data_IF_274262121517
#
_entry.id   IF_274262121517
#
_cell.length_a   1.000
_cell.length_b   1.000
_cell.length_c   1.000
_cell.angle_alpha   90.00
_cell.angle_beta   90.00
_cell.angle_gamma   90.00
#
_symmetry.space_group_name_H-M   'P 1'
#
loop_
_entity.id
_entity.type
_entity.pdbx_description
1 polymer ?
2 non-polymer ?
#
# COMPACT_ATOMS: atom_id res chain seq x y z
N UNK A 11 -4.69 30.82 12.09
CA UNK A 11 -4.29 29.45 11.79
C UNK A 11 -2.77 29.28 11.70
N UNK A 12 -2.03 30.39 11.81
CA UNK A 12 -0.58 30.37 11.73
C UNK A 12 0.01 29.64 12.93
N UNK A 13 0.81 28.61 12.67
CA UNK A 13 1.43 27.82 13.73
C UNK A 13 2.77 27.31 13.27
N UNK A 14 3.84 27.70 13.96
CA UNK A 14 5.17 27.21 13.62
C UNK A 14 5.98 27.03 14.89
N UNK A 15 6.85 26.03 14.88
CA UNK A 15 7.75 25.77 15.99
C UNK A 15 9.22 25.88 15.61
N UNK A 16 9.53 26.10 14.33
CA UNK A 16 10.90 26.11 13.86
C UNK A 16 11.46 27.52 13.98
N UNK A 17 12.57 27.66 14.68
CA UNK A 17 13.28 28.93 14.79
C UNK A 17 14.72 28.64 15.17
N UNK A 18 15.58 29.64 14.99
CA UNK A 18 17.02 29.48 15.21
C UNK A 18 17.35 29.84 16.65
N UNK A 19 17.20 28.85 17.52
CA UNK A 19 17.62 28.97 18.92
C UNK A 19 18.93 28.25 19.20
N UNK A 20 19.24 27.22 18.42
CA UNK A 20 20.42 26.41 18.67
C UNK A 20 21.70 27.22 18.45
N UNK A 21 22.80 26.70 18.99
CA UNK A 21 24.11 27.33 18.86
C UNK A 21 25.16 26.39 19.42
N UNK A 22 26.37 26.50 18.90
CA UNK A 22 27.52 25.75 19.38
C UNK A 22 28.54 26.74 19.92
N UNK A 23 28.91 26.58 21.19
CA UNK A 23 29.82 27.53 21.81
C UNK A 23 31.27 27.19 21.53
N UNK A 24 31.62 25.91 21.60
CA UNK A 24 32.98 25.48 21.37
C UNK A 24 33.25 25.15 19.92
N UNK A 25 34.29 24.35 19.71
CA UNK A 25 34.70 23.91 18.38
C UNK A 25 34.19 22.50 18.11
N UNK A 26 34.14 22.16 16.83
CA UNK A 26 33.66 20.85 16.41
C UNK A 26 34.82 19.87 16.27
N UNK A 27 34.49 18.58 16.29
CA UNK A 27 35.43 17.51 16.01
C UNK A 27 35.08 16.87 14.68
N UNK A 28 36.07 16.73 13.81
CA UNK A 28 35.85 16.24 12.45
C UNK A 28 35.97 14.73 12.40
N UNK A 29 35.10 14.10 11.60
CA UNK A 29 35.11 12.66 11.40
C UNK A 29 35.02 12.35 9.91
N UNK A 30 35.58 11.21 9.54
CA UNK A 30 35.50 10.69 8.17
C UNK A 30 35.33 9.18 8.26
N UNK A 31 34.14 8.69 7.96
CA UNK A 31 33.89 7.26 8.07
C UNK A 31 34.62 6.50 6.97
N UNK A 32 34.51 5.18 7.02
CA UNK A 32 35.33 4.31 6.20
C UNK A 32 34.91 4.38 4.73
N UNK A 33 35.81 3.95 3.85
CA UNK A 33 35.62 4.15 2.42
C UNK A 33 34.34 3.50 1.92
N UNK A 34 34.00 2.32 2.45
CA UNK A 34 32.82 1.61 1.96
C UNK A 34 31.56 2.42 2.24
N UNK A 35 31.37 2.87 3.49
CA UNK A 35 30.24 3.73 3.78
C UNK A 35 30.21 4.93 2.85
N UNK A 36 31.38 5.49 2.53
CA UNK A 36 31.44 6.59 1.57
C UNK A 36 30.86 6.17 0.22
N UNK A 37 31.20 4.98 -0.26
CA UNK A 37 30.63 4.50 -1.52
C UNK A 37 29.13 4.33 -1.41
N UNK A 38 28.67 3.57 -0.42
CA UNK A 38 27.23 3.41 -0.19
C UNK A 38 26.54 4.76 -0.10
N UNK A 39 27.23 5.77 0.43
CA UNK A 39 26.61 7.08 0.59
C UNK A 39 26.48 7.80 -0.76
N UNK A 40 27.58 7.93 -1.50
CA UNK A 40 27.49 8.46 -2.85
C UNK A 40 26.47 7.68 -3.68
N UNK A 41 26.28 6.40 -3.36
CA UNK A 41 25.30 5.59 -4.09
C UNK A 41 23.89 6.04 -3.75
N UNK A 42 23.61 6.26 -2.46
CA UNK A 42 22.29 6.71 -2.05
C UNK A 42 21.96 8.06 -2.69
N UNK A 43 22.94 8.95 -2.78
CA UNK A 43 22.70 10.30 -3.27
C UNK A 43 22.67 10.38 -4.80
N UNK A 44 23.15 9.35 -5.49
CA UNK A 44 23.27 9.40 -6.95
C UNK A 44 22.37 8.41 -7.68
N UNK A 45 22.31 7.17 -7.21
CA UNK A 45 21.61 6.12 -7.95
C UNK A 45 20.68 5.26 -7.11
N UNK A 46 20.54 5.54 -5.82
CA UNK A 46 19.71 4.69 -4.97
C UNK A 46 18.23 4.84 -5.31
N UNK A 47 17.71 6.07 -5.27
CA UNK A 47 16.32 6.35 -5.58
C UNK A 47 16.18 6.89 -7.00
N UNK A 48 15.10 6.48 -7.67
CA UNK A 48 14.87 6.93 -9.05
C UNK A 48 14.25 8.31 -9.12
N UNK A 49 13.63 8.79 -8.03
CA UNK A 49 13.07 10.13 -7.96
C UNK A 49 13.76 10.90 -6.83
N UNK A 50 13.89 12.21 -7.03
CA UNK A 50 14.61 13.03 -6.06
C UNK A 50 13.68 13.60 -4.99
N UNK A 51 12.46 13.99 -5.38
CA UNK A 51 11.50 14.55 -4.43
C UNK A 51 11.26 13.62 -3.25
N UNK A 52 11.49 12.32 -3.43
CA UNK A 52 11.19 11.34 -2.40
C UNK A 52 11.97 11.58 -1.11
N UNK A 53 12.99 12.43 -1.14
CA UNK A 53 13.71 12.73 0.09
C UNK A 53 12.78 13.34 1.13
N UNK A 54 11.86 14.20 0.70
CA UNK A 54 10.84 14.74 1.61
C UNK A 54 10.05 13.60 2.25
N UNK A 55 9.83 12.52 1.51
CA UNK A 55 9.11 11.38 2.05
C UNK A 55 9.92 10.68 3.12
N UNK A 56 11.14 10.25 2.78
CA UNK A 56 11.96 9.46 3.70
C UNK A 56 12.13 10.17 5.04
N UNK A 57 12.58 11.42 5.01
CA UNK A 57 12.79 12.16 6.24
C UNK A 57 11.51 12.23 7.07
N UNK A 58 10.38 12.49 6.40
CA UNK A 58 9.09 12.52 7.10
C UNK A 58 8.85 11.19 7.80
N UNK A 59 9.03 10.09 7.09
CA UNK A 59 8.84 8.77 7.68
C UNK A 59 9.73 8.59 8.91
N UNK A 60 11.00 8.96 8.78
CA UNK A 60 11.91 8.84 9.91
C UNK A 60 11.41 9.63 11.11
N UNK A 61 10.87 10.83 10.88
CA UNK A 61 10.33 11.62 11.97
C UNK A 61 9.17 10.88 12.63
N UNK A 62 8.23 10.38 11.83
CA UNK A 62 7.09 9.63 12.36
C UNK A 62 7.54 8.46 13.23
N UNK A 63 8.47 7.65 12.70
CA UNK A 63 8.95 6.51 13.47
C UNK A 63 9.55 6.95 14.80
N UNK A 64 10.29 8.07 14.80
CA UNK A 64 10.89 8.56 16.03
C UNK A 64 9.81 8.97 17.03
N UNK A 65 8.77 9.67 16.55
CA UNK A 65 7.73 10.15 17.44
C UNK A 65 7.01 8.99 18.13
N UNK A 66 6.70 7.92 17.39
CA UNK A 66 6.08 6.76 18.01
C UNK A 66 6.98 6.19 19.10
N UNK A 67 8.28 6.12 18.85
CA UNK A 67 9.22 5.66 19.88
C UNK A 67 9.04 6.45 21.17
N UNK A 68 8.93 7.77 21.06
CA UNK A 68 8.67 8.60 22.23
C UNK A 68 7.32 8.29 22.85
N UNK A 69 6.27 8.31 22.03
CA UNK A 69 4.92 8.08 22.55
C UNK A 69 4.82 6.70 23.18
N UNK A 70 5.31 5.67 22.49
CA UNK A 70 5.22 4.31 23.02
C UNK A 70 5.91 4.21 24.37
N UNK A 71 7.02 4.93 24.56
CA UNK A 71 7.77 4.86 25.80
C UNK A 71 7.14 5.73 26.88
N UNK A 72 6.75 6.96 26.54
CA UNK A 72 6.03 7.80 27.49
C UNK A 72 4.78 7.10 27.99
N UNK A 73 4.13 6.32 27.15
CA UNK A 73 2.96 5.55 27.58
C UNK A 73 3.38 4.31 28.35
N UNK A 74 4.40 3.59 27.85
CA UNK A 74 4.87 2.40 28.55
C UNK A 74 5.33 2.70 29.96
N UNK A 75 5.76 3.94 30.21
CA UNK A 75 6.13 4.39 31.55
C UNK A 75 5.10 5.34 32.14
N UNK A 76 3.95 5.49 31.50
CA UNK A 76 2.86 6.28 32.04
C UNK A 76 3.19 7.72 32.38
N UNK A 77 3.63 8.49 31.38
CA UNK A 77 3.88 9.91 31.55
C UNK A 77 3.04 10.72 30.57
N UNK A 78 2.82 11.98 30.91
CA UNK A 78 2.04 12.86 30.05
C UNK A 78 2.72 13.02 28.69
N UNK A 79 1.91 13.24 27.66
CA UNK A 79 2.48 13.34 26.33
C UNK A 79 2.70 14.80 25.94
N UNK A 80 3.85 15.11 25.35
CA UNK A 80 4.09 16.46 24.85
C UNK A 80 3.50 16.62 23.45
N UNK A 81 3.69 17.80 22.87
CA UNK A 81 3.26 18.04 21.50
C UNK A 81 4.05 17.17 20.54
N UNK A 82 3.40 16.18 19.95
CA UNK A 82 4.02 15.27 18.99
C UNK A 82 3.63 15.75 17.59
N UNK A 83 4.42 16.66 17.05
CA UNK A 83 4.14 17.28 15.76
C UNK A 83 5.33 17.11 14.83
N UNK A 84 5.08 17.33 13.54
CA UNK A 84 6.09 17.28 12.50
C UNK A 84 5.95 18.55 11.66
N UNK A 85 7.04 19.31 11.56
CA UNK A 85 7.02 20.60 10.88
C UNK A 85 8.04 20.63 9.75
N UNK A 86 7.63 21.23 8.63
CA UNK A 86 8.50 21.50 7.50
C UNK A 86 8.38 22.96 7.12
N UNK A 87 9.52 23.61 6.91
CA UNK A 87 9.54 25.02 6.56
C UNK A 87 10.43 25.24 5.33
N UNK A 88 9.92 26.00 4.38
CA UNK A 88 10.65 26.33 3.16
C UNK A 88 11.16 27.76 3.23
N UNK A 89 12.34 27.99 2.66
CA UNK A 89 12.92 29.32 2.54
C UNK A 89 13.43 29.48 1.12
N UNK A 90 12.73 30.29 0.33
CA UNK A 90 13.16 30.54 -1.05
C UNK A 90 14.36 31.49 -1.10
N UNK A 91 14.37 32.51 -0.25
CA UNK A 91 15.49 33.45 -0.23
C UNK A 91 16.78 32.74 0.11
N UNK A 92 16.80 31.99 1.21
CA UNK A 92 17.98 31.24 1.62
C UNK A 92 18.08 29.89 0.89
N UNK A 93 17.12 29.56 0.04
CA UNK A 93 17.13 28.29 -0.65
C UNK A 93 17.25 27.09 0.25
N UNK A 94 16.57 27.12 1.40
CA UNK A 94 16.68 26.07 2.40
C UNK A 94 15.34 25.38 2.61
N UNK A 95 15.40 24.17 3.14
CA UNK A 95 14.22 23.40 3.54
C UNK A 95 14.53 22.72 4.86
N UNK A 96 13.64 22.89 5.83
CA UNK A 96 13.86 22.40 7.19
C UNK A 96 12.76 21.44 7.59
N UNK A 97 13.12 20.41 8.35
CA UNK A 97 12.17 19.44 8.88
C UNK A 97 12.57 19.14 10.32
N UNK A 98 11.64 19.35 11.25
CA UNK A 98 11.89 19.10 12.66
C UNK A 98 10.78 18.26 13.24
N UNK A 99 11.12 17.51 14.29
CA UNK A 99 10.16 16.68 14.99
C UNK A 99 10.46 16.71 16.48
N UNK A 100 9.41 16.59 17.28
CA UNK A 100 9.57 16.47 18.73
C UNK A 100 9.96 15.05 19.14
N UNK A 101 9.84 14.07 18.24
CA UNK A 101 10.14 12.70 18.56
C UNK A 101 11.47 12.52 19.25
N UNK A 102 11.53 11.56 20.16
CA UNK A 102 12.71 11.31 21.00
C UNK A 102 13.98 11.44 20.17
N UNK A 103 14.90 12.29 20.63
CA UNK A 103 16.08 12.63 19.87
C UNK A 103 17.13 11.54 19.85
N UNK A 104 18.22 11.85 19.17
CA UNK A 104 19.35 10.95 19.01
C UNK A 104 20.42 11.28 20.05
N UNK A 105 21.04 10.24 20.60
CA UNK A 105 22.17 10.44 21.48
C UNK A 105 23.39 10.92 20.69
N UNK A 106 24.41 11.37 21.41
CA UNK A 106 25.65 11.77 20.76
C UNK A 106 26.29 10.57 20.06
N UNK A 107 26.42 9.45 20.76
CA UNK A 107 26.97 8.24 20.16
C UNK A 107 26.21 7.87 18.89
N UNK A 108 24.88 7.80 18.99
CA UNK A 108 24.07 7.49 17.82
C UNK A 108 24.43 8.39 16.65
N UNK A 109 24.40 9.70 16.86
CA UNK A 109 24.73 10.64 15.79
C UNK A 109 26.09 10.36 15.18
N UNK A 110 26.97 9.65 15.89
CA UNK A 110 28.28 9.30 15.35
C UNK A 110 28.28 7.89 14.78
N UNK A 111 27.60 6.95 15.44
CA UNK A 111 27.74 5.53 15.11
C UNK A 111 26.86 5.13 13.93
N UNK A 112 25.58 5.50 13.94
CA UNK A 112 24.68 5.11 12.86
C UNK A 112 25.33 5.41 11.51
N UNK A 113 24.97 4.62 10.51
CA UNK A 113 25.62 4.61 9.20
C UNK A 113 26.86 3.73 9.22
N UNK A 142 17.57 2.03 9.33
CA UNK A 142 16.80 3.19 9.78
C UNK A 142 17.21 4.44 9.02
N UNK A 143 18.34 5.03 9.42
CA UNK A 143 18.76 6.30 8.87
C UNK A 143 19.21 6.20 7.43
N UNK A 144 19.14 4.99 6.87
CA UNK A 144 19.46 4.81 5.47
C UNK A 144 18.64 5.75 4.61
N UNK A 145 17.41 6.07 5.05
CA UNK A 145 16.60 7.04 4.34
C UNK A 145 16.97 8.47 4.64
N UNK A 146 17.43 8.75 5.87
CA UNK A 146 17.88 10.10 6.20
C UNK A 146 18.92 10.60 5.21
N UNK A 147 19.78 9.71 4.72
CA UNK A 147 20.86 10.14 3.85
C UNK A 147 20.35 10.69 2.52
N UNK A 148 19.18 10.23 2.07
CA UNK A 148 18.63 10.63 0.78
C UNK A 148 18.73 12.14 0.55
N UNK A 149 18.78 12.92 1.63
CA UNK A 149 18.86 14.37 1.50
C UNK A 149 20.02 14.79 0.60
N UNK A 150 21.17 14.14 0.71
CA UNK A 150 22.32 14.50 -0.10
C UNK A 150 22.01 14.46 -1.59
N UNK A 151 20.93 13.77 -1.98
CA UNK A 151 20.52 13.80 -3.38
C UNK A 151 20.22 15.23 -3.83
N UNK A 152 19.63 16.03 -2.94
CA UNK A 152 19.23 17.39 -3.28
C UNK A 152 20.07 18.44 -2.57
N UNK A 153 20.66 18.10 -1.43
CA UNK A 153 21.41 19.06 -0.61
C UNK A 153 22.90 18.90 -0.83
N UNK A 154 23.60 20.05 -0.86
CA UNK A 154 25.05 20.09 -0.89
C UNK A 154 25.66 20.28 0.49
N UNK A 155 24.87 20.68 1.48
CA UNK A 155 25.35 20.89 2.84
C UNK A 155 24.18 20.64 3.79
N UNK A 156 24.35 19.68 4.70
CA UNK A 156 23.31 19.29 5.64
C UNK A 156 23.71 19.74 7.04
N UNK A 157 22.73 20.26 7.79
CA UNK A 157 22.94 20.77 9.13
C UNK A 157 21.90 20.18 10.06
N UNK A 158 22.34 19.59 11.17
CA UNK A 158 21.47 18.81 12.03
C UNK A 158 21.67 19.20 13.48
N UNK A 159 20.58 19.15 14.24
CA UNK A 159 20.59 19.35 15.68
C UNK A 159 19.64 18.33 16.31
N UNK A 160 20.10 17.68 17.38
CA UNK A 160 19.35 16.60 18.00
C UNK A 160 19.54 16.64 19.51
N UNK A 161 18.49 16.23 20.22
CA UNK A 161 18.49 16.17 21.68
C UNK A 161 17.67 14.96 22.11
N UNK A 162 18.34 13.93 22.61
CA UNK A 162 17.65 12.72 23.05
C UNK A 162 16.58 13.07 24.08
N UNK A 163 15.41 12.44 23.95
CA UNK A 163 14.29 12.75 24.81
C UNK A 163 14.51 12.34 26.26
N UNK A 164 15.54 11.56 26.55
CA UNK A 164 15.82 11.22 27.94
C UNK A 164 16.25 12.47 28.71
N UNK A 165 15.77 12.63 29.94
CA UNK A 165 16.12 13.83 30.71
C UNK A 165 17.63 13.98 30.85
N UNK A 166 18.06 15.23 31.01
CA UNK A 166 19.46 15.52 31.21
C UNK A 166 20.32 15.21 29.99
N UNK A 167 19.67 14.98 28.86
CA UNK A 167 20.38 14.71 27.63
C UNK A 167 20.88 16.00 27.00
N UNK A 168 22.04 15.92 26.37
CA UNK A 168 22.65 17.08 25.73
C UNK A 168 22.26 17.15 24.27
N UNK A 169 22.18 18.38 23.76
CA UNK A 169 21.92 18.61 22.35
C UNK A 169 23.23 18.74 21.58
N UNK A 170 23.25 18.20 20.37
CA UNK A 170 24.46 18.13 19.56
C UNK A 170 24.14 18.56 18.13
N UNK A 171 25.17 19.08 17.46
CA UNK A 171 25.06 19.56 16.09
C UNK A 171 25.91 18.70 15.18
N UNK A 172 25.33 18.29 14.04
CA UNK A 172 25.98 17.42 13.08
C UNK A 172 25.98 18.10 11.72
N UNK A 173 27.17 18.30 11.16
CA UNK A 173 27.34 19.00 9.90
C UNK A 173 28.02 18.10 8.89
N UNK A 174 27.79 18.38 7.60
CA UNK A 174 28.40 17.62 6.53
C UNK A 174 28.10 18.29 5.20
N UNK A 175 29.00 18.09 4.25
CA UNK A 175 28.83 18.60 2.89
C UNK A 175 28.73 17.47 1.87
N UNK A 176 28.56 16.23 2.31
CA UNK A 176 28.47 15.09 1.42
C UNK A 176 29.79 14.53 0.96
N UNK A 177 30.92 15.09 1.41
CA UNK A 177 32.23 14.63 1.00
C UNK A 177 32.71 13.40 1.77
N UNK A 178 31.89 12.88 2.68
CA UNK A 178 32.30 11.79 3.54
C UNK A 178 32.90 12.23 4.87
N UNK A 179 32.96 13.54 5.13
CA UNK A 179 33.50 14.08 6.37
C UNK A 179 32.40 14.91 7.03
N UNK A 180 32.13 14.61 8.29
CA UNK A 180 31.12 15.34 9.06
C UNK A 180 31.76 15.93 10.31
N UNK A 181 31.09 16.93 10.87
CA UNK A 181 31.52 17.59 12.09
C UNK A 181 30.48 17.40 13.18
N UNK A 182 30.96 17.32 14.42
CA UNK A 182 30.09 17.15 15.58
C UNK A 182 30.51 18.16 16.64
N UNK A 183 29.54 18.93 17.12
CA UNK A 183 29.76 19.88 18.20
C UNK A 183 28.60 19.79 19.18
N UNK A 184 28.84 20.30 20.39
CA UNK A 184 27.80 20.35 21.41
C UNK A 184 27.01 21.64 21.25
N UNK A 185 25.72 21.52 20.99
CA UNK A 185 24.86 22.66 20.71
C UNK A 185 23.95 22.94 21.90
N UNK A 186 23.59 24.21 22.06
CA UNK A 186 22.65 24.65 23.07
C UNK A 186 21.38 25.17 22.41
N UNK A 187 20.30 25.19 23.18
CA UNK A 187 19.02 25.60 22.64
C UNK A 187 18.42 24.61 21.67
N UNK A 188 18.75 23.33 21.82
CA UNK A 188 18.22 22.27 20.97
C UNK A 188 17.01 21.65 21.67
N UNK A 189 15.87 21.64 20.99
CA UNK A 189 14.67 21.06 21.55
C UNK A 189 14.69 19.54 21.40
N UNK A 190 14.19 18.85 22.41
CA UNK A 190 14.11 17.39 22.35
C UNK A 190 13.44 16.97 21.05
N UNK A 191 14.16 16.17 20.27
CA UNK A 191 13.77 15.74 18.96
C UNK A 191 14.94 15.92 18.00
N UNK A 192 14.60 16.12 16.73
CA UNK A 192 15.61 16.26 15.70
C UNK A 192 15.18 17.34 14.71
N UNK A 193 16.14 18.19 14.35
CA UNK A 193 15.93 19.25 13.37
C UNK A 193 16.95 19.09 12.27
N UNK A 194 16.50 19.18 11.02
CA UNK A 194 17.37 19.02 9.85
C UNK A 194 17.16 20.22 8.93
N UNK A 195 18.25 20.90 8.61
CA UNK A 195 18.22 22.08 7.73
C UNK A 195 19.03 21.74 6.49
N UNK A 196 18.37 21.77 5.34
CA UNK A 196 18.96 21.35 4.08
C UNK A 196 19.27 22.58 3.23
N UNK A 197 20.52 22.70 2.79
CA UNK A 197 20.92 23.73 1.85
C UNK A 197 20.96 23.10 0.47
N UNK A 198 19.89 23.31 -0.29
CA UNK A 198 19.70 22.61 -1.56
C UNK A 198 20.82 22.92 -2.54
N UNK A 199 21.01 22.01 -3.48
CA UNK A 199 21.93 22.24 -4.58
C UNK A 199 21.43 23.39 -5.45
N UNK A 200 22.37 24.00 -6.18
CA UNK A 200 22.04 25.20 -6.95
C UNK A 200 20.88 24.99 -7.90
N UNK A 201 20.68 23.76 -8.37
CA UNK A 201 19.61 23.45 -9.30
C UNK A 201 18.37 22.87 -8.63
N UNK A 202 18.44 22.53 -7.34
CA UNK A 202 17.33 21.94 -6.62
C UNK A 202 16.58 22.95 -5.76
N UNK A 203 16.84 24.24 -5.95
CA UNK A 203 16.14 25.26 -5.17
C UNK A 203 14.62 25.24 -5.38
N UNK A 204 14.14 24.49 -6.38
CA UNK A 204 12.70 24.45 -6.62
C UNK A 204 11.93 24.05 -5.37
N UNK A 205 12.51 23.18 -4.54
CA UNK A 205 11.80 22.71 -3.36
C UNK A 205 11.54 23.83 -2.38
N UNK A 206 12.43 24.82 -2.32
CA UNK A 206 12.34 25.89 -1.33
C UNK A 206 11.02 26.66 -1.47
N UNK A 207 10.31 26.42 -2.56
CA UNK A 207 8.98 27.00 -2.76
C UNK A 207 7.94 26.14 -2.05
N UNK A 208 7.05 26.79 -1.29
CA UNK A 208 6.08 26.06 -0.50
C UNK A 208 5.19 25.19 -1.38
N UNK A 209 4.61 25.77 -2.42
CA UNK A 209 3.67 25.03 -3.26
C UNK A 209 4.25 23.70 -3.72
N UNK A 210 5.51 23.71 -4.16
CA UNK A 210 6.15 22.47 -4.59
C UNK A 210 6.23 21.47 -3.44
N UNK A 211 6.64 21.91 -2.27
CA UNK A 211 6.77 21.01 -1.12
C UNK A 211 5.41 20.43 -0.76
N UNK A 212 4.37 21.27 -0.72
CA UNK A 212 3.04 20.77 -0.36
C UNK A 212 2.56 19.73 -1.36
N UNK A 213 2.85 19.92 -2.64
CA UNK A 213 2.50 18.92 -3.64
C UNK A 213 3.14 17.57 -3.31
N UNK A 214 4.44 17.58 -3.01
CA UNK A 214 5.13 16.34 -2.67
C UNK A 214 4.58 15.76 -1.38
N UNK A 215 4.38 16.61 -0.38
CA UNK A 215 3.90 16.13 0.91
C UNK A 215 2.54 15.46 0.76
N UNK A 216 1.58 16.16 0.16
CA UNK A 216 0.26 15.57 -0.07
C UNK A 216 0.32 14.39 -1.02
N UNK A 217 1.42 14.22 -1.75
CA UNK A 217 1.57 13.10 -2.66
C UNK A 217 1.94 11.81 -1.92
N UNK A 218 2.86 11.90 -0.96
CA UNK A 218 3.39 10.73 -0.28
C UNK A 218 2.93 10.60 1.17
N UNK A 219 2.79 11.71 1.88
CA UNK A 219 2.61 11.70 3.33
C UNK A 219 1.17 11.97 3.75
N UNK A 220 0.20 11.75 2.86
CA UNK A 220 -1.18 12.11 3.18
C UNK A 220 -1.74 11.31 4.35
N UNK A 221 -1.10 10.21 4.73
CA UNK A 221 -1.61 9.35 5.80
C UNK A 221 -0.61 9.23 6.96
N UNK A 222 0.23 10.25 7.16
CA UNK A 222 1.22 10.18 8.23
C UNK A 222 0.52 10.02 9.58
N UNK A 223 1.17 9.30 10.48
CA UNK A 223 0.58 8.92 11.76
C UNK A 223 0.70 10.00 12.84
N UNK A 224 1.20 11.18 12.50
CA UNK A 224 1.33 12.28 13.45
C UNK A 224 1.03 13.59 12.74
N UNK A 225 0.65 14.62 13.48
CA UNK A 225 0.35 15.92 12.86
C UNK A 225 1.55 16.44 12.08
N UNK A 226 1.29 16.89 10.85
CA UNK A 226 2.33 17.41 9.97
C UNK A 226 1.95 18.81 9.52
N UNK A 227 2.88 19.75 9.65
CA UNK A 227 2.67 21.14 9.25
C UNK A 227 3.73 21.54 8.25
N UNK A 228 3.36 22.46 7.36
CA UNK A 228 4.27 23.02 6.35
C UNK A 228 4.15 24.53 6.39
N UNK A 229 5.19 25.19 6.89
CA UNK A 229 5.20 26.65 7.07
C UNK A 229 4.04 27.11 7.96
N UNK A 230 3.46 26.21 8.74
CA UNK A 230 2.39 26.53 9.67
C UNK A 230 1.07 25.87 9.34
N UNK A 231 0.87 25.39 8.12
CA UNK A 231 -0.42 24.88 7.69
C UNK A 231 -0.44 23.36 7.75
N UNK A 232 -1.36 22.81 8.53
CA UNK A 232 -1.56 21.37 8.57
C UNK A 232 -1.86 20.86 7.16
N UNK A 233 -1.20 19.78 6.77
CA UNK A 233 -1.33 19.25 5.42
C UNK A 233 -2.11 17.94 5.37
N UNK A 234 -1.79 16.99 6.26
CA UNK A 234 -2.44 15.69 6.23
C UNK A 234 -3.79 15.74 6.93
N UNK A 235 -4.73 14.92 6.44
CA UNK A 235 -6.06 14.86 7.00
C UNK A 235 -6.67 13.46 6.93
N UNK A 236 -5.88 12.45 6.58
CA UNK A 236 -6.39 11.12 6.29
C UNK A 236 -5.80 10.09 7.25
N UNK A 237 -6.65 9.18 7.72
CA UNK A 237 -6.23 8.06 8.56
C UNK A 237 -6.04 6.82 7.69
N UNK A 238 -4.85 6.22 7.78
CA UNK A 238 -4.55 5.00 7.05
C UNK A 238 -5.21 3.83 7.78
N UNK A 239 -6.52 3.70 7.56
CA UNK A 239 -7.32 2.70 8.25
C UNK A 239 -6.84 1.29 7.97
N UNK A 240 -6.08 1.08 6.90
CA UNK A 240 -5.63 -0.25 6.53
C UNK A 240 -4.69 -0.83 7.58
N UNK A 241 -4.36 -0.05 8.60
CA UNK A 241 -3.53 -0.51 9.71
C UNK A 241 -4.33 -0.88 10.95
N UNK A 242 -5.63 -0.56 10.97
CA UNK A 242 -6.45 -0.80 12.15
C UNK A 242 -6.91 -2.25 12.22
N UNK A 243 -7.29 -2.66 13.41
CA UNK A 243 -7.94 -3.96 13.58
C UNK A 243 -9.23 -3.97 12.78
N UNK A 244 -9.38 -4.88 11.82
CA UNK A 244 -10.60 -4.86 10.98
C UNK A 244 -11.88 -4.82 11.78
N UNK A 245 -11.91 -5.43 12.97
CA UNK A 245 -13.10 -5.39 13.81
C UNK A 245 -13.38 -4.01 14.38
N UNK A 246 -12.46 -3.06 14.26
CA UNK A 246 -12.61 -1.74 14.84
C UNK A 246 -12.84 -0.66 13.79
N UNK A 247 -13.08 -1.04 12.54
CA UNK A 247 -13.35 -0.08 11.48
C UNK A 247 -14.86 0.13 11.39
N UNK A 248 -15.25 1.30 10.90
CA UNK A 248 -16.67 1.63 10.71
C UNK A 248 -16.95 1.81 9.23
N UNK A 249 -18.21 1.54 8.85
CA UNK A 249 -18.57 1.52 7.44
C UNK A 249 -18.30 2.86 6.78
N UNK A 250 -18.72 3.96 7.41
CA UNK A 250 -18.50 5.28 6.82
C UNK A 250 -17.02 5.51 6.54
N UNK A 251 -16.13 5.00 7.38
CA UNK A 251 -14.70 5.11 7.12
C UNK A 251 -14.33 4.42 5.82
N UNK A 252 -14.81 3.18 5.63
CA UNK A 252 -14.53 2.46 4.40
C UNK A 252 -15.07 3.21 3.18
N UNK A 253 -16.24 3.82 3.32
CA UNK A 253 -16.80 4.59 2.22
C UNK A 253 -15.91 5.78 1.87
N UNK A 254 -15.47 6.52 2.89
CA UNK A 254 -14.59 7.67 2.65
C UNK A 254 -13.31 7.24 1.96
N UNK A 255 -12.66 6.19 2.48
CA UNK A 255 -11.39 5.76 1.91
C UNK A 255 -11.59 5.20 0.50
N UNK A 256 -12.67 4.46 0.28
CA UNK A 256 -12.95 3.96 -1.07
C UNK A 256 -13.10 5.12 -2.04
N UNK A 257 -13.86 6.15 -1.67
CA UNK A 257 -14.04 7.30 -2.55
C UNK A 257 -12.73 8.04 -2.79
N UNK A 258 -11.79 7.96 -1.86
CA UNK A 258 -10.49 8.59 -2.07
C UNK A 258 -9.64 7.78 -3.05
N UNK A 259 -9.31 6.54 -2.68
CA UNK A 259 -8.47 5.71 -3.53
C UNK A 259 -9.14 5.44 -4.86
N UNK A 260 -10.46 5.20 -4.86
CA UNK A 260 -11.13 4.96 -6.13
C UNK A 260 -11.50 6.26 -6.82
N UNK A 261 -11.74 7.32 -6.05
CA UNK A 261 -12.10 8.63 -6.62
C UNK A 261 -13.49 8.57 -7.25
N UNK A 262 -14.39 7.81 -6.64
CA UNK A 262 -15.75 7.63 -7.13
C UNK A 262 -16.74 8.16 -6.10
N UNK A 263 -18.02 8.14 -6.47
CA UNK A 263 -19.10 8.55 -5.58
C UNK A 263 -20.00 7.42 -5.14
N UNK A 264 -20.03 6.31 -5.87
CA UNK A 264 -20.74 5.13 -5.40
C UNK A 264 -20.03 4.56 -4.17
N UNK A 265 -20.75 3.72 -3.45
CA UNK A 265 -20.21 3.07 -2.26
C UNK A 265 -19.59 1.73 -2.63
N UNK A 266 -18.83 1.14 -1.71
CA UNK A 266 -18.23 -0.17 -2.00
C UNK A 266 -19.28 -1.26 -2.08
N UNK A 267 -19.22 -2.08 -3.13
CA UNK A 267 -20.07 -3.25 -3.22
C UNK A 267 -19.53 -4.38 -2.36
N UNK A 268 -18.21 -4.50 -2.27
CA UNK A 268 -17.56 -5.53 -1.47
C UNK A 268 -16.34 -4.93 -0.80
N UNK A 269 -16.02 -5.44 0.39
CA UNK A 269 -14.90 -4.92 1.17
C UNK A 269 -14.14 -6.08 1.79
N UNK A 270 -12.82 -6.08 1.62
CA UNK A 270 -11.95 -7.10 2.19
C UNK A 270 -10.80 -6.41 2.92
N UNK A 271 -10.68 -6.69 4.21
CA UNK A 271 -9.64 -6.11 5.07
C UNK A 271 -8.66 -7.22 5.43
N UNK A 272 -7.49 -7.21 4.80
CA UNK A 272 -6.55 -8.32 4.85
C UNK A 272 -5.26 -7.90 5.56
N UNK A 273 -4.99 -8.53 6.71
CA UNK A 273 -3.72 -8.41 7.41
C UNK A 273 -3.10 -9.79 7.49
N UNK A 274 -1.80 -9.88 7.21
CA UNK A 274 -1.11 -11.17 7.18
C UNK A 274 0.33 -10.99 7.66
N UNK A 275 0.82 -11.99 8.38
CA UNK A 275 2.20 -12.00 8.85
C UNK A 275 2.91 -13.30 8.55
N UNK A 276 2.19 -14.38 8.25
CA UNK A 276 2.81 -15.67 8.07
C UNK A 276 3.44 -15.80 6.68
N UNK A 277 2.70 -15.54 5.59
CA UNK A 277 3.33 -15.61 4.28
C UNK A 277 4.25 -14.41 4.04
N UNK A 278 3.70 -13.21 4.21
CA UNK A 278 4.48 -11.99 4.17
C UNK A 278 3.74 -10.94 4.98
N UNK A 279 4.37 -9.77 5.12
CA UNK A 279 3.75 -8.65 5.82
C UNK A 279 2.83 -7.90 4.86
N UNK A 280 1.52 -8.01 5.08
CA UNK A 280 0.53 -7.37 4.23
C UNK A 280 -0.50 -6.67 5.10
N UNK A 281 -0.85 -5.44 4.72
CA UNK A 281 -1.93 -4.69 5.36
C UNK A 281 -2.65 -3.94 4.25
N UNK A 282 -3.81 -4.46 3.84
CA UNK A 282 -4.47 -3.96 2.64
C UNK A 282 -5.99 -3.97 2.82
N UNK A 283 -6.66 -3.17 2.00
CA UNK A 283 -8.11 -3.13 1.91
C UNK A 283 -8.48 -3.15 0.43
N UNK A 284 -9.44 -4.02 0.07
CA UNK A 284 -9.87 -4.18 -1.31
C UNK A 284 -11.35 -3.87 -1.41
N UNK A 285 -11.73 -3.08 -2.42
CA UNK A 285 -13.10 -2.65 -2.61
C UNK A 285 -13.59 -3.06 -3.99
N UNK A 286 -14.76 -3.66 -4.05
CA UNK A 286 -15.47 -3.91 -5.29
C UNK A 286 -16.50 -2.80 -5.46
N UNK A 287 -16.39 -1.97 -6.51
CA UNK A 287 -17.28 -0.80 -6.61
C UNK A 287 -18.74 -1.21 -6.70
N UNK A 288 -19.60 -0.25 -6.32
CA UNK A 288 -21.03 -0.46 -6.47
C UNK A 288 -21.47 -0.33 -7.93
N UNK A 289 -20.95 0.67 -8.63
CA UNK A 289 -21.22 0.81 -10.05
C UNK A 289 -20.43 -0.23 -10.84
N UNK A 290 -20.94 -0.59 -12.00
CA UNK A 290 -20.35 -1.63 -12.84
C UNK A 290 -19.30 -1.04 -13.76
N UNK A 291 -18.47 -1.89 -14.38
CA UNK A 291 -17.46 -1.49 -15.37
C UNK A 291 -18.03 -1.40 -16.78
N UNK A 303 -6.02 2.75 -9.94
CA UNK A 303 -6.07 1.37 -9.49
C UNK A 303 -5.75 1.26 -8.01
N UNK A 304 -5.13 0.15 -7.62
CA UNK A 304 -4.78 -0.09 -6.23
C UNK A 304 -3.48 0.63 -5.91
N UNK A 305 -3.39 1.18 -4.70
CA UNK A 305 -2.21 1.91 -4.27
C UNK A 305 -1.25 0.98 -3.54
N UNK A 306 0.04 1.30 -3.65
CA UNK A 306 1.10 0.51 -3.03
C UNK A 306 1.77 1.37 -1.96
N UNK A 307 1.30 1.24 -0.72
CA UNK A 307 1.87 1.95 0.41
C UNK A 307 2.79 1.04 1.21
N UNK A 308 3.61 1.67 2.06
CA UNK A 308 4.52 0.98 2.97
C UNK A 308 4.81 1.91 4.14
N UNK A 309 4.81 1.34 5.34
CA UNK A 309 5.05 2.11 6.56
C UNK A 309 4.21 3.39 6.56
N UNK A 310 2.97 3.28 6.09
CA UNK A 310 2.05 4.42 6.01
C UNK A 310 2.62 5.52 5.12
N UNK A 311 3.32 5.14 4.06
CA UNK A 311 3.81 6.10 3.07
C UNK A 311 3.78 5.42 1.71
N UNK A 312 3.41 6.20 0.70
CA UNK A 312 3.12 5.66 -0.63
C UNK A 312 4.37 5.58 -1.49
N UNK A 313 4.53 4.45 -2.17
CA UNK A 313 5.64 4.23 -3.09
C UNK A 313 5.20 4.38 -4.54
N UNK A 314 4.12 3.71 -4.92
CA UNK A 314 3.57 3.81 -6.26
C UNK A 314 2.04 3.82 -6.17
N UNK A 315 1.41 4.75 -6.89
CA UNK A 315 -0.03 4.92 -6.81
C UNK A 315 -0.80 3.91 -7.67
N UNK A 316 -0.15 3.33 -8.68
CA UNK A 316 -0.81 2.36 -9.56
C UNK A 316 -0.06 1.03 -9.54
N UNK A 317 -0.04 0.38 -8.37
CA UNK A 317 0.65 -0.90 -8.20
C UNK A 317 -0.22 -2.03 -8.75
N UNK A 318 -0.35 -2.04 -10.08
CA UNK A 318 -1.12 -3.09 -10.73
C UNK A 318 -0.44 -4.44 -10.60
N UNK A 319 0.89 -4.46 -10.48
CA UNK A 319 1.61 -5.72 -10.35
C UNK A 319 1.11 -6.54 -9.17
N UNK A 320 0.68 -5.87 -8.10
CA UNK A 320 0.31 -6.55 -6.86
C UNK A 320 -0.86 -7.50 -7.03
N UNK A 321 -1.59 -7.40 -8.14
CA UNK A 321 -2.78 -8.23 -8.34
C UNK A 321 -2.81 -8.78 -9.75
N UNK A 322 -3.28 -10.02 -9.93
CA UNK A 322 -3.43 -10.57 -11.28
C UNK A 322 -4.24 -9.63 -12.16
N UNK A 323 -3.90 -9.61 -13.45
CA UNK A 323 -4.51 -8.68 -14.39
C UNK A 323 -6.03 -8.81 -14.40
N UNK A 324 -6.54 -10.04 -14.24
CA UNK A 324 -7.99 -10.23 -14.25
C UNK A 324 -8.66 -9.58 -13.05
N UNK A 325 -7.91 -9.30 -11.98
CA UNK A 325 -8.42 -8.57 -10.82
C UNK A 325 -8.20 -7.07 -10.92
N UNK A 326 -7.95 -6.56 -12.13
CA UNK A 326 -7.72 -5.13 -12.30
C UNK A 326 -8.91 -4.28 -11.85
N UNK A 327 -10.09 -4.89 -11.72
CA UNK A 327 -11.29 -4.16 -11.32
C UNK A 327 -11.34 -3.88 -9.82
N UNK A 328 -10.36 -4.36 -9.06
CA UNK A 328 -10.32 -4.14 -7.62
C UNK A 328 -9.71 -2.77 -7.33
N UNK A 329 -10.23 -2.11 -6.31
CA UNK A 329 -9.70 -0.84 -5.82
C UNK A 329 -9.24 -1.03 -4.38
N UNK A 330 -8.51 -0.04 -3.88
CA UNK A 330 -8.07 -0.07 -2.50
C UNK A 330 -6.58 0.16 -2.35
N UNK A 331 -6.00 -0.37 -1.27
CA UNK A 331 -4.61 -0.13 -0.94
C UNK A 331 -3.98 -1.44 -0.47
N UNK A 332 -2.67 -1.54 -0.68
CA UNK A 332 -1.87 -2.65 -0.17
C UNK A 332 -0.60 -2.08 0.43
N UNK A 333 -0.30 -2.44 1.68
CA UNK A 333 0.81 -1.87 2.42
C UNK A 333 1.67 -2.98 2.97
N UNK A 334 2.95 -2.99 2.59
CA UNK A 334 3.91 -3.97 3.07
C UNK A 334 5.23 -3.29 3.35
N UNK A 335 6.06 -3.96 4.15
CA UNK A 335 7.38 -3.47 4.52
C UNK A 335 8.49 -4.07 3.65
N UNK A 336 8.14 -4.57 2.47
CA UNK A 336 9.06 -5.40 1.68
C UNK A 336 9.34 -4.82 0.30
N UNK A 337 9.08 -3.53 0.08
CA UNK A 337 9.19 -2.96 -1.26
C UNK A 337 10.10 -1.74 -1.25
N UNK A 338 11.02 -1.61 -2.23
CA UNK A 338 11.90 -0.45 -2.39
C UNK A 338 11.19 0.74 -3.01
N UNK A 346 11.18 2.25 -10.35
CA UNK A 346 10.14 2.34 -11.37
C UNK A 346 10.16 1.12 -12.30
N UNK A 347 10.56 -0.01 -11.73
CA UNK A 347 10.54 -1.31 -12.40
C UNK A 347 10.22 -2.38 -11.37
N UNK A 348 9.36 -3.33 -11.74
CA UNK A 348 8.93 -4.35 -10.79
C UNK A 348 8.71 -5.67 -11.52
N UNK A 349 9.74 -6.51 -11.52
CA UNK A 349 9.62 -7.94 -11.76
C UNK A 349 10.16 -8.72 -10.57
N UNK A 350 10.10 -8.09 -9.39
CA UNK A 350 10.77 -8.58 -8.21
C UNK A 350 10.09 -9.83 -7.66
N UNK A 351 10.77 -10.45 -6.69
CA UNK A 351 10.25 -11.65 -6.02
C UNK A 351 8.93 -11.40 -5.31
N UNK A 352 8.49 -10.13 -5.22
CA UNK A 352 7.25 -9.77 -4.53
C UNK A 352 6.06 -10.40 -5.24
N UNK A 353 6.32 -11.09 -6.35
CA UNK A 353 5.25 -11.85 -7.01
C UNK A 353 4.56 -12.78 -6.03
N UNK A 354 5.30 -13.31 -5.05
CA UNK A 354 4.68 -14.13 -4.01
C UNK A 354 3.49 -13.40 -3.40
N UNK A 355 3.66 -12.11 -3.09
CA UNK A 355 2.54 -11.29 -2.67
C UNK A 355 1.43 -11.31 -3.72
N UNK A 356 1.79 -11.13 -4.98
CA UNK A 356 0.80 -11.11 -6.05
C UNK A 356 -0.04 -12.39 -6.07
N UNK A 357 0.50 -13.49 -5.57
CA UNK A 357 -0.23 -14.75 -5.48
C UNK A 357 -1.00 -14.88 -4.17
N UNK A 358 -0.39 -14.50 -3.04
CA UNK A 358 -1.08 -14.54 -1.76
C UNK A 358 -2.38 -13.76 -1.85
N UNK A 359 -2.35 -12.59 -2.49
CA UNK A 359 -3.56 -11.81 -2.67
C UNK A 359 -4.52 -12.51 -3.63
N UNK A 360 -4.00 -12.98 -4.76
CA UNK A 360 -4.84 -13.69 -5.73
C UNK A 360 -5.61 -14.83 -5.06
N UNK A 361 -4.92 -15.62 -4.24
CA UNK A 361 -5.58 -16.70 -3.52
C UNK A 361 -6.57 -16.16 -2.49
N UNK A 362 -6.11 -15.21 -1.67
CA UNK A 362 -6.96 -14.67 -0.61
C UNK A 362 -8.25 -14.09 -1.17
N UNK A 363 -8.15 -13.32 -2.26
CA UNK A 363 -9.35 -12.73 -2.85
C UNK A 363 -10.31 -13.81 -3.35
N UNK A 364 -9.77 -14.89 -3.95
CA UNK A 364 -10.62 -15.96 -4.46
C UNK A 364 -11.47 -16.54 -3.34
N UNK A 365 -10.83 -16.99 -2.25
CA UNK A 365 -11.58 -17.51 -1.11
C UNK A 365 -12.59 -16.48 -0.62
N UNK A 366 -12.18 -15.22 -0.55
CA UNK A 366 -13.09 -14.16 -0.11
C UNK A 366 -14.35 -14.13 -0.98
N UNK A 367 -14.16 -14.20 -2.31
CA UNK A 367 -15.31 -14.22 -3.21
C UNK A 367 -16.10 -15.52 -3.12
N UNK A 368 -15.46 -16.60 -2.67
CA UNK A 368 -16.18 -17.86 -2.50
C UNK A 368 -17.02 -17.83 -1.24
N UNK A 369 -16.42 -17.43 -0.12
CA UNK A 369 -17.17 -17.34 1.13
C UNK A 369 -18.36 -16.39 0.98
N UNK A 370 -18.18 -15.28 0.27
CA UNK A 370 -19.29 -14.36 0.06
C UNK A 370 -20.44 -15.05 -0.65
N UNK A 371 -20.16 -15.88 -1.65
CA UNK A 371 -21.21 -16.62 -2.33
C UNK A 371 -22.02 -17.46 -1.34
N UNK A 372 -21.35 -18.01 -0.33
CA UNK A 372 -22.04 -18.82 0.67
C UNK A 372 -22.66 -17.99 1.79
N UNK A 373 -22.30 -16.71 1.90
CA UNK A 373 -22.93 -15.82 2.87
C UNK A 373 -24.13 -15.09 2.28
N UNK A 374 -24.12 -14.85 0.97
CA UNK A 374 -25.27 -14.23 0.29
C UNK A 374 -25.17 -14.61 -1.18
N UNK A 375 -26.13 -15.41 -1.65
CA UNK A 375 -26.06 -15.94 -3.00
C UNK A 375 -26.53 -14.92 -4.04
N UNK A 376 -27.61 -14.19 -3.74
CA UNK A 376 -28.16 -13.28 -4.73
C UNK A 376 -27.26 -12.06 -4.93
N UNK A 377 -26.67 -11.55 -3.85
CA UNK A 377 -25.75 -10.42 -3.99
C UNK A 377 -24.53 -10.81 -4.81
N UNK A 378 -23.96 -11.99 -4.54
CA UNK A 378 -22.83 -12.46 -5.33
C UNK A 378 -23.24 -12.76 -6.77
N UNK A 379 -24.47 -13.26 -6.97
CA UNK A 379 -24.95 -13.49 -8.33
C UNK A 379 -24.96 -12.20 -9.14
N UNK A 380 -25.44 -11.10 -8.52
CA UNK A 380 -25.39 -9.81 -9.19
C UNK A 380 -23.93 -9.40 -9.45
N UNK A 381 -23.05 -9.63 -8.48
CA UNK A 381 -21.64 -9.30 -8.66
C UNK A 381 -21.03 -10.10 -9.80
N UNK A 382 -21.38 -11.39 -9.91
CA UNK A 382 -20.83 -12.23 -10.97
C UNK A 382 -21.37 -11.80 -12.33
N UNK A 383 -22.68 -11.59 -12.43
CA UNK A 383 -23.28 -11.07 -13.66
C UNK A 383 -22.64 -9.75 -14.08
N UNK A 384 -22.05 -9.02 -13.14
CA UNK A 384 -21.44 -7.74 -13.42
C UNK A 384 -19.95 -7.85 -13.71
N UNK A 385 -19.27 -8.85 -13.14
CA UNK A 385 -17.82 -8.95 -13.25
C UNK A 385 -17.33 -10.28 -13.80
N UNK A 386 -18.23 -11.22 -14.13
CA UNK A 386 -17.83 -12.49 -14.69
C UNK A 386 -16.88 -12.38 -15.87
N UNK A 387 -16.93 -11.28 -16.61
CA UNK A 387 -16.00 -11.08 -17.72
C UNK A 387 -14.56 -11.23 -17.26
N UNK A 388 -14.23 -10.67 -16.10
CA UNK A 388 -12.86 -10.73 -15.61
C UNK A 388 -12.48 -12.15 -15.22
N UNK A 389 -13.38 -12.87 -14.57
CA UNK A 389 -13.10 -14.25 -14.18
C UNK A 389 -12.85 -15.12 -15.42
N UNK A 390 -13.72 -15.01 -16.42
CA UNK A 390 -13.52 -15.78 -17.64
C UNK A 390 -12.22 -15.40 -18.33
N UNK A 391 -11.86 -14.12 -18.29
CA UNK A 391 -10.59 -13.68 -18.85
C UNK A 391 -9.43 -14.32 -18.10
N UNK A 392 -9.40 -14.17 -16.78
CA UNK A 392 -8.32 -14.74 -15.99
C UNK A 392 -8.22 -16.25 -16.12
N UNK A 393 -9.33 -16.92 -16.44
CA UNK A 393 -9.30 -18.36 -16.66
C UNK A 393 -8.70 -18.68 -18.02
N UNK A 394 -9.16 -17.99 -19.07
CA UNK A 394 -8.60 -18.22 -20.40
C UNK A 394 -7.12 -17.86 -20.42
N UNK A 395 -6.69 -16.99 -19.52
CA UNK A 395 -5.30 -16.53 -19.49
C UNK A 395 -4.41 -17.37 -18.58
N UNK A 396 -4.98 -17.95 -17.53
CA UNK A 396 -4.17 -18.74 -16.59
C UNK A 396 -3.44 -19.85 -17.33
N UNK A 397 -2.22 -20.14 -16.87
CA UNK A 397 -1.39 -21.18 -17.47
C UNK A 397 -1.53 -22.53 -16.75
N UNK A 398 -1.30 -22.55 -15.44
CA UNK A 398 -1.47 -23.77 -14.68
C UNK A 398 -2.96 -24.08 -14.51
N UNK A 399 -3.35 -25.32 -14.82
CA UNK A 399 -4.75 -25.70 -14.68
C UNK A 399 -5.24 -25.51 -13.25
N UNK A 400 -4.33 -25.61 -12.27
CA UNK A 400 -4.71 -25.34 -10.89
C UNK A 400 -5.15 -23.89 -10.72
N UNK A 401 -4.46 -22.96 -11.39
CA UNK A 401 -4.87 -21.57 -11.34
C UNK A 401 -6.24 -21.40 -12.00
N UNK A 402 -6.43 -22.03 -13.16
CA UNK A 402 -7.72 -21.94 -13.83
C UNK A 402 -8.85 -22.47 -12.95
N UNK A 403 -8.64 -23.64 -12.36
CA UNK A 403 -9.69 -24.24 -11.52
C UNK A 403 -9.98 -23.37 -10.31
N UNK A 404 -8.93 -22.78 -9.71
CA UNK A 404 -9.15 -21.86 -8.60
C UNK A 404 -10.07 -20.72 -9.02
N UNK A 405 -9.74 -20.07 -10.13
CA UNK A 405 -10.56 -18.95 -10.61
C UNK A 405 -11.94 -19.45 -11.02
N UNK A 406 -12.02 -20.64 -11.61
CA UNK A 406 -13.29 -21.17 -12.09
C UNK A 406 -14.26 -21.48 -10.95
N UNK A 407 -13.75 -21.65 -9.72
CA UNK A 407 -14.64 -21.89 -8.59
C UNK A 407 -15.59 -20.72 -8.35
N UNK A 408 -15.28 -19.55 -8.90
CA UNK A 408 -16.17 -18.40 -8.80
C UNK A 408 -17.30 -18.48 -9.83
N UNK A 409 -17.06 -19.14 -10.96
CA UNK A 409 -18.08 -19.24 -11.99
C UNK A 409 -19.36 -19.89 -11.44
N UNK A 410 -20.50 -19.44 -11.94
CA UNK A 410 -21.79 -19.94 -11.52
C UNK A 410 -22.68 -20.14 -12.74
N UNK A 411 -23.52 -21.16 -12.69
CA UNK A 411 -24.37 -21.52 -13.81
C UNK A 411 -25.72 -22.01 -13.30
N UNK A 412 -26.68 -22.09 -14.21
CA UNK A 412 -27.99 -22.66 -13.90
C UNK A 412 -27.96 -24.17 -14.12
N UNK A 413 -28.71 -24.89 -13.28
CA UNK A 413 -28.66 -26.34 -13.25
C UNK A 413 -29.99 -26.93 -13.74
N UNK A 414 -29.89 -28.13 -14.33
CA UNK A 414 -31.10 -28.85 -14.74
C UNK A 414 -31.90 -29.30 -13.53
N UNK A 415 -31.22 -29.78 -12.48
CA UNK A 415 -31.92 -30.19 -11.27
C UNK A 415 -32.34 -29.00 -10.43
N UNK A 416 -31.56 -27.92 -10.42
CA UNK A 416 -31.94 -26.74 -9.68
C UNK A 416 -33.05 -25.99 -10.44
N UNK A 417 -33.91 -25.28 -9.72
CA UNK A 417 -35.00 -24.55 -10.39
C UNK A 417 -34.46 -23.34 -11.13
N UNK A 418 -34.99 -23.11 -12.33
CA UNK A 418 -34.56 -21.99 -13.15
C UNK A 418 -34.51 -20.70 -12.34
N UNK A 419 -33.44 -19.94 -12.51
CA UNK A 419 -33.16 -18.80 -11.68
C UNK A 419 -32.21 -19.06 -10.55
N UNK A 420 -31.62 -20.25 -10.49
CA UNK A 420 -30.68 -20.64 -9.44
C UNK A 420 -29.33 -20.93 -10.08
N UNK A 421 -28.27 -20.36 -9.52
CA UNK A 421 -26.92 -20.52 -10.03
C UNK A 421 -26.08 -21.31 -9.03
N UNK A 422 -25.25 -22.22 -9.55
CA UNK A 422 -24.45 -23.11 -8.73
C UNK A 422 -23.00 -23.08 -9.19
N UNK A 423 -22.10 -23.31 -8.24
CA UNK A 423 -20.69 -23.45 -8.57
C UNK A 423 -20.39 -24.87 -9.06
N UNK A 424 -19.19 -25.04 -9.63
CA UNK A 424 -18.81 -26.34 -10.14
C UNK A 424 -18.75 -27.38 -9.02
N UNK A 425 -18.16 -27.00 -7.88
CA UNK A 425 -18.04 -27.95 -6.77
C UNK A 425 -19.39 -28.31 -6.19
N UNK A 426 -20.25 -27.31 -5.98
CA UNK A 426 -21.59 -27.56 -5.45
C UNK A 426 -22.31 -28.61 -6.29
N UNK A 427 -22.34 -28.41 -7.61
CA UNK A 427 -22.88 -29.44 -8.50
C UNK A 427 -22.15 -30.76 -8.33
N UNK A 428 -20.84 -30.70 -8.07
CA UNK A 428 -20.05 -31.91 -7.91
C UNK A 428 -20.57 -32.79 -6.77
N UNK A 429 -21.25 -32.19 -5.79
CA UNK A 429 -21.68 -32.94 -4.61
C UNK A 429 -22.61 -34.09 -5.00
N UNK A 430 -23.62 -33.80 -5.81
CA UNK A 430 -24.66 -34.79 -6.10
C UNK A 430 -24.14 -35.98 -6.87
N UNK A 431 -22.95 -35.89 -7.47
CA UNK A 431 -22.40 -36.98 -8.27
C UNK A 431 -22.49 -38.32 -7.55
N UNK A 436 -19.55 -39.16 -12.62
CA UNK A 436 -18.09 -39.30 -12.74
C UNK A 436 -17.53 -38.25 -13.71
N UNK A 437 -18.42 -37.48 -14.33
CA UNK A 437 -18.04 -36.41 -15.24
C UNK A 437 -19.09 -35.31 -15.19
N UNK A 438 -18.67 -34.07 -15.49
CA UNK A 438 -19.59 -32.95 -15.59
C UNK A 438 -20.05 -32.83 -17.04
N UNK A 439 -21.28 -32.36 -17.21
CA UNK A 439 -21.86 -32.19 -18.53
C UNK A 439 -22.74 -30.94 -18.53
N UNK A 440 -22.60 -30.14 -19.58
CA UNK A 440 -23.29 -28.87 -19.71
C UNK A 440 -24.00 -28.83 -21.05
N UNK A 441 -24.73 -27.73 -21.28
CA UNK A 441 -25.40 -27.51 -22.56
C UNK A 441 -25.48 -26.01 -22.81
N UNK A 442 -24.98 -25.59 -23.97
CA UNK A 442 -25.02 -24.18 -24.36
C UNK A 442 -26.27 -23.95 -25.21
N UNK A 443 -27.29 -23.35 -24.60
CA UNK A 443 -28.55 -23.06 -25.23
C UNK A 443 -28.91 -21.60 -25.05
N UNK A 444 -29.79 -21.07 -25.89
CA UNK A 444 -30.16 -19.65 -25.78
C UNK A 444 -30.86 -19.32 -24.46
N UNK A 445 -31.95 -20.01 -24.15
CA UNK A 445 -32.75 -19.73 -22.97
C UNK A 445 -33.05 -21.02 -22.22
N UNK A 446 -33.56 -20.84 -20.99
CA UNK A 446 -33.87 -21.99 -20.15
C UNK A 446 -34.91 -22.89 -20.81
N UNK A 447 -35.94 -22.31 -21.41
CA UNK A 447 -36.95 -23.12 -22.10
C UNK A 447 -36.31 -23.95 -23.21
N UNK A 448 -35.40 -23.35 -23.98
CA UNK A 448 -34.73 -24.09 -25.03
C UNK A 448 -33.77 -25.13 -24.44
N UNK A 449 -33.09 -24.79 -23.35
CA UNK A 449 -32.15 -25.72 -22.74
C UNK A 449 -32.85 -26.92 -22.13
N UNK A 450 -34.06 -26.73 -21.62
CA UNK A 450 -34.81 -27.86 -21.04
C UNK A 450 -35.48 -28.70 -22.11
N UNK A 451 -36.07 -28.05 -23.12
CA UNK A 451 -36.71 -28.76 -24.22
C UNK A 451 -35.72 -29.59 -25.02
N UNK A 452 -34.44 -29.28 -24.94
CA UNK A 452 -33.41 -29.87 -25.80
C UNK A 452 -33.47 -31.39 -25.75
N UNK A 453 -33.61 -32.06 -26.90
CA UNK A 453 -33.49 -33.53 -26.90
C UNK A 453 -32.15 -34.01 -26.38
N UNK A 454 -31.05 -33.32 -26.73
CA UNK A 454 -29.76 -33.65 -26.14
C UNK A 454 -29.86 -33.76 -24.63
N UNK A 455 -30.68 -32.91 -24.02
CA UNK A 455 -30.99 -33.01 -22.60
C UNK A 455 -32.17 -33.91 -22.31
N UNK A 456 -33.11 -34.03 -23.26
CA UNK A 456 -34.30 -34.86 -23.04
C UNK A 456 -33.93 -36.28 -22.64
N UNK A 457 -32.76 -36.75 -23.05
CA UNK A 457 -32.32 -38.12 -22.74
C UNK A 457 -31.55 -38.09 -21.44
N UNK A 458 -32.27 -38.21 -20.34
CA UNK A 458 -31.65 -38.24 -19.01
C UNK A 458 -32.51 -39.04 -18.03
N UNK A 463 -26.99 -37.43 -15.64
CA UNK A 463 -28.35 -37.09 -15.25
C UNK A 463 -28.52 -35.58 -15.13
N UNK A 464 -27.90 -34.97 -14.13
CA UNK A 464 -27.97 -33.53 -13.94
C UNK A 464 -26.99 -32.83 -14.87
N UNK A 465 -27.42 -31.68 -15.42
CA UNK A 465 -26.63 -30.94 -16.38
C UNK A 465 -26.70 -29.45 -16.04
N UNK A 466 -25.78 -28.69 -16.62
CA UNK A 466 -25.73 -27.25 -16.43
C UNK A 466 -25.92 -26.55 -17.78
N UNK A 467 -26.42 -25.32 -17.73
CA UNK A 467 -26.85 -24.61 -18.92
C UNK A 467 -26.03 -23.34 -19.10
N UNK A 468 -25.53 -23.14 -20.32
CA UNK A 468 -24.91 -21.89 -20.73
C UNK A 468 -25.80 -21.21 -21.76
N UNK A 469 -26.02 -19.90 -21.58
CA UNK A 469 -26.85 -19.13 -22.48
C UNK A 469 -26.07 -18.04 -23.21
N UNK A 470 -24.76 -17.98 -23.02
CA UNK A 470 -23.90 -17.05 -23.73
C UNK A 470 -22.73 -17.81 -24.33
N UNK A 471 -22.24 -17.31 -25.47
CA UNK A 471 -21.19 -18.02 -26.19
C UNK A 471 -19.88 -18.03 -25.41
N UNK A 472 -19.58 -16.93 -24.70
CA UNK A 472 -18.33 -16.88 -23.95
C UNK A 472 -18.31 -17.87 -22.80
N UNK A 473 -19.47 -18.14 -22.20
CA UNK A 473 -19.52 -19.15 -21.13
C UNK A 473 -19.16 -20.53 -21.66
N UNK A 474 -19.69 -20.89 -22.83
CA UNK A 474 -19.34 -22.18 -23.42
C UNK A 474 -17.86 -22.25 -23.76
N UNK A 475 -17.33 -21.19 -24.37
CA UNK A 475 -15.91 -21.14 -24.68
C UNK A 475 -15.07 -21.26 -23.41
N UNK A 476 -15.53 -20.65 -22.32
CA UNK A 476 -14.81 -20.74 -21.05
C UNK A 476 -14.72 -22.19 -20.58
N UNK A 477 -15.86 -22.90 -20.59
CA UNK A 477 -15.84 -24.31 -20.21
C UNK A 477 -14.96 -25.13 -21.14
N UNK A 478 -14.93 -24.78 -22.42
CA UNK A 478 -14.07 -25.48 -23.37
C UNK A 478 -12.59 -25.16 -23.15
N UNK A 479 -12.28 -24.05 -22.48
CA UNK A 479 -10.88 -23.71 -22.24
C UNK A 479 -10.29 -24.58 -21.13
N UNK A 480 -10.91 -24.56 -19.95
CA UNK A 480 -10.51 -25.46 -18.87
C UNK A 480 -11.18 -26.81 -19.13
N UNK A 481 -10.47 -27.67 -19.86
CA UNK A 481 -11.05 -28.91 -20.33
C UNK A 481 -11.55 -29.80 -19.20
N UNK A 482 -11.10 -29.56 -17.98
CA UNK A 482 -11.41 -30.46 -16.87
C UNK A 482 -11.51 -29.67 -15.58
N UNK A 483 -12.07 -30.31 -14.55
CA UNK A 483 -12.15 -29.72 -13.23
C UNK A 483 -12.10 -30.82 -12.18
N UNK A 484 -11.10 -30.76 -11.31
CA UNK A 484 -11.00 -31.60 -10.11
C UNK A 484 -11.26 -33.05 -10.53
N UNK A 485 -12.14 -33.78 -9.83
CA UNK A 485 -12.46 -35.16 -10.21
C UNK A 485 -13.62 -35.14 -11.21
N UNK A 486 -13.35 -34.58 -12.38
CA UNK A 486 -14.40 -34.38 -13.37
C UNK A 486 -13.78 -34.00 -14.70
N UNK A 487 -14.57 -34.15 -15.75
CA UNK A 487 -14.20 -33.76 -17.11
C UNK A 487 -15.34 -32.98 -17.71
N UNK A 488 -15.04 -31.82 -18.30
CA UNK A 488 -16.05 -30.95 -18.88
C UNK A 488 -16.32 -31.36 -20.32
N UNK A 489 -17.56 -31.77 -20.59
CA UNK A 489 -17.96 -32.25 -21.91
C UNK A 489 -19.29 -31.62 -22.30
N UNK A 490 -19.48 -31.43 -23.59
CA UNK A 490 -20.70 -30.84 -24.13
C UNK A 490 -21.74 -31.93 -24.35
N UNK A 491 -22.97 -31.67 -23.91
CA UNK A 491 -24.05 -32.63 -24.13
C UNK A 491 -24.24 -32.88 -25.61
N UNK A 492 -24.10 -31.85 -26.44
CA UNK A 492 -24.11 -31.98 -27.90
C UNK A 492 -22.80 -32.59 -28.37
N UNK A 493 -22.54 -33.81 -27.93
CA UNK A 493 -21.29 -34.51 -28.23
C UNK A 493 -21.31 -35.12 -29.63
#
# INVERSE_FOLDING_TARGET
STQTAEDKEEPLHSIISSTESVQGSTSKHEFQAETKKLLDIVARSLYSEKEVFIRELISNASDALEKLRHKLVSDGQALPEMEIHLQTNAEKGTITIQDTGIGMTQEELVSNLGTIARSGSKAFLDALQNQAEASSKIIGQFGVGFYSAFMVADRVEVYSRSAAPGSLGYQWLSDGSGVFEIAEASGVRTGTKIIIHLKSDCKEFSSEARVRDVVTKYSNFVSFPLYLNGRRMNTLQAIWMMDPKDVREWQHEEFYRYVAQAHDKPRYTLHYKTDAPLNIRSIFYVPDMKPSMFDVSRELGSSVALYSRKVLIQTKATDILPKWLRFIRGVVDSEDIPLNLSRELLQESALIRKLRDVLQQRLIKFFIDQSKKDAEKYAKFFEDYGLFMREGIVTATEQEVKEDIAKLLRYESSALPSGQLTSLSEYASRMRAGTRNIYYLCAPNRHLAEHSPYYEAMKKKDTEVLFCFEQFDELTLLHLREFDKKKLISVETDIVVDHYKE
#
